data_IF_497738291416
#
_entry.id   IF_497738291416
#
_cell.length_a   1.000
_cell.length_b   1.000
_cell.length_c   1.000
_cell.angle_alpha   90.00
_cell.angle_beta   90.00
_cell.angle_gamma   90.00
#
_symmetry.space_group_name_H-M   'P 1'
#
loop_
_entity.id
_entity.type
_entity.pdbx_description
1 polymer ?
#
# COMPACT_ATOMS: atom_id res chain seq x y z
N UNK A 1 -1.02 109.11 -15.31
CA UNK A 1 -1.91 109.55 -16.15
C UNK A 1 -3.62 108.88 -16.12
N UNK A 2 -4.73 108.89 -16.23
CA UNK A 2 -5.67 108.20 -16.87
C UNK A 2 -6.12 106.98 -16.05
N UNK A 3 -6.61 106.57 -14.85
CA UNK A 3 -8.22 107.26 -14.57
C UNK A 3 -9.65 106.38 -15.74
N UNK A 4 -10.18 105.35 -15.38
CA UNK A 4 -11.81 105.19 -15.69
C UNK A 4 -11.96 103.83 -14.55
N UNK A 5 -12.75 103.83 -13.68
CA UNK A 5 -13.84 103.63 -13.34
C UNK A 5 -14.90 102.15 -13.67
N UNK A 6 -14.77 101.15 -13.01
CA UNK A 6 -16.27 100.96 -12.17
C UNK A 6 -17.34 100.59 -12.95
N UNK A 7 -17.66 99.02 -12.36
CA UNK A 7 -19.05 99.20 -12.31
C UNK A 7 -19.85 98.53 -11.71
N UNK A 8 -20.47 97.92 -10.54
CA UNK A 8 -20.98 96.97 -9.88
C UNK A 8 -22.16 96.74 -10.40
N UNK A 9 -22.86 95.30 -10.88
CA UNK A 9 -24.08 94.60 -10.57
C UNK A 9 -23.87 93.06 -10.05
N UNK A 10 -24.77 93.43 -9.00
CA UNK A 10 -25.46 92.35 -8.10
C UNK A 10 -26.32 92.07 -9.13
N UNK A 11 -26.73 90.72 -9.35
CA UNK A 11 -27.63 90.23 -8.61
C UNK A 11 -27.76 89.08 -8.17
N UNK A 12 -28.99 88.47 -6.85
CA UNK A 12 -29.39 87.22 -7.02
C UNK A 12 -29.07 86.22 -6.63
N UNK A 13 -28.76 85.88 -5.61
CA UNK A 13 -28.88 84.05 -5.44
C UNK A 13 -30.12 83.64 -5.18
N UNK A 14 -30.00 82.44 -6.16
CA UNK A 14 -31.49 81.63 -5.96
C UNK A 14 -30.92 80.09 -5.69
N UNK A 15 -31.00 79.41 -4.33
CA UNK A 15 -30.63 78.14 -3.66
C UNK A 15 -31.74 77.28 -4.89
N UNK A 16 -30.73 76.69 -5.60
CA UNK A 16 -32.03 75.53 -5.65
C UNK A 16 -31.55 74.48 -4.48
N UNK A 17 -32.08 73.75 -3.71
CA UNK A 17 -31.79 72.69 -2.97
C UNK A 17 -32.29 71.16 -4.08
N UNK A 18 -30.56 70.37 -4.52
CA UNK A 18 -30.64 69.36 -5.13
C UNK A 18 -30.54 68.31 -3.58
N UNK A 19 -31.45 67.93 -3.29
CA UNK A 19 -31.51 66.48 -2.83
C UNK A 19 -30.83 65.35 -3.71
N UNK A 20 -29.37 64.94 -3.43
CA UNK A 20 -28.62 64.32 -3.61
C UNK A 20 -29.42 62.90 -2.86
N UNK A 21 -30.01 61.86 -3.70
CA UNK A 21 -30.03 60.30 -3.51
C UNK A 21 -28.91 60.15 -3.50
N UNK A 22 -27.81 59.22 -2.62
CA UNK A 22 -26.57 58.87 -3.03
C UNK A 22 -27.45 57.26 -2.89
N UNK A 23 -27.77 57.11 -4.44
CA UNK A 23 -27.51 54.98 -4.44
C UNK A 23 -25.78 54.57 -3.99
N UNK A 24 -25.93 54.18 -2.72
CA UNK A 24 -25.18 53.68 -2.18
C UNK A 24 -24.94 51.93 -2.51
N UNK A 25 -24.62 51.72 -4.00
CA UNK A 25 -24.52 50.45 -4.35
C UNK A 25 -23.31 49.94 -3.25
N UNK A 26 -23.73 49.00 -2.24
CA UNK A 26 -23.39 48.06 -1.70
C UNK A 26 -22.32 47.34 -2.59
N UNK A 27 -20.89 47.48 -3.16
CA UNK A 27 -20.25 46.40 -3.98
C UNK A 27 -20.22 45.34 -2.73
N UNK A 28 -21.30 44.28 -3.16
CA UNK A 28 -21.25 42.83 -2.87
C UNK A 28 -19.97 42.47 -3.48
N UNK A 29 -18.75 42.01 -2.29
CA UNK A 29 -17.54 41.12 -2.81
C UNK A 29 -17.94 40.05 -2.70
N UNK A 30 -18.34 39.37 -3.95
CA UNK A 30 -18.59 38.62 -4.39
C UNK A 30 -16.93 37.47 -4.26
N UNK A 31 -17.08 36.92 -2.82
CA UNK A 31 -16.11 36.12 -2.45
C UNK A 31 -16.08 35.06 -3.34
N UNK A 32 -15.32 35.39 -4.18
CA UNK A 32 -14.93 34.25 -5.17
C UNK A 32 -14.36 33.00 -4.28
N UNK A 33 -15.08 32.21 -3.95
CA UNK A 33 -14.13 31.06 -3.10
C UNK A 33 -13.37 30.10 -4.25
N UNK A 34 -12.42 30.65 -4.47
CA UNK A 34 -11.62 29.66 -5.06
C UNK A 34 -11.64 28.43 -4.82
N UNK A 35 -12.32 27.46 -5.12
CA UNK A 35 -12.58 26.20 -4.83
C UNK A 35 -10.85 25.89 -4.87
N UNK A 36 -10.01 25.56 -3.88
CA UNK A 36 -8.56 25.28 -4.11
C UNK A 36 -8.54 24.23 -4.79
N UNK A 37 -7.53 23.99 -5.92
CA UNK A 37 -8.01 22.73 -6.74
C UNK A 37 -7.60 21.36 -5.69
N UNK A 38 -7.88 20.18 -6.21
CA UNK A 38 -7.82 19.23 -5.12
C UNK A 38 -6.74 18.72 -6.35
N UNK A 39 -5.70 18.32 -5.06
CA UNK A 39 -4.60 17.08 -5.21
C UNK A 39 -5.14 16.31 -6.07
N UNK A 40 -3.95 15.60 -7.12
CA UNK A 40 -4.58 14.52 -8.00
C UNK A 40 -3.36 13.46 -7.74
N UNK A 41 -3.93 12.40 -6.98
CA UNK A 41 -2.80 11.47 -6.91
C UNK A 41 -2.95 10.14 -6.96
N UNK A 42 -1.87 9.36 -8.23
CA UNK A 42 -2.51 7.99 -8.17
C UNK A 42 -1.53 7.40 -7.14
N UNK A 43 -2.36 6.17 -7.42
CA UNK A 43 -2.07 4.70 -6.29
C UNK A 43 -2.36 3.31 -7.55
N UNK A 44 -0.80 3.28 -7.19
CA UNK A 44 -0.77 2.10 -8.45
C UNK A 44 0.38 0.93 -7.90
N UNK A 45 -0.92 -0.52 -7.07
CA UNK A 45 -0.71 -1.04 -6.94
C UNK A 45 0.61 -2.33 -7.51
N UNK A 46 0.86 -3.23 -7.77
CA UNK A 46 1.13 -4.20 -8.08
C UNK A 46 0.52 -5.53 -8.65
N UNK A 47 -0.79 -5.08 -8.14
CA UNK A 47 -2.18 -6.21 -8.85
C UNK A 47 -3.62 -6.07 -8.17
N UNK A 48 -4.30 -6.36 -8.66
CA UNK A 48 -6.06 -5.65 -7.97
C UNK A 48 -6.85 -6.80 -8.08
N UNK A 49 -6.48 -7.90 -7.72
CA UNK A 49 -7.30 -9.24 -7.78
C UNK A 49 -6.81 -9.81 -6.08
N UNK A 50 -6.08 -9.52 -4.98
CA UNK A 50 -5.89 -9.81 -3.92
C UNK A 50 -6.58 -9.22 -2.61
N UNK A 51 -6.91 -9.91 -1.48
CA UNK A 51 -7.67 -9.20 -0.98
C UNK A 51 -6.86 -8.06 -0.02
N UNK A 52 -5.09 -7.98 -0.29
CA UNK A 52 -4.56 -6.86 0.21
C UNK A 52 -4.53 -6.18 -0.19
N UNK A 53 -4.45 -5.93 -1.37
CA UNK A 53 -5.11 -4.63 -2.70
C UNK A 53 -5.93 -3.99 -2.28
N UNK A 54 -7.17 -4.90 -1.98
CA UNK A 54 -8.46 -4.08 -1.51
C UNK A 54 -8.26 -3.39 -0.29
N UNK A 55 -7.44 -4.11 0.74
CA UNK A 55 -7.60 -3.04 2.04
C UNK A 55 -6.29 -2.09 1.58
N UNK A 56 -5.29 -1.89 0.83
CA UNK A 56 -4.47 -0.48 0.76
C UNK A 56 -5.54 0.61 -0.08
N UNK A 57 -6.36 -0.04 -1.48
CA UNK A 57 -7.39 0.85 -1.60
C UNK A 57 -8.18 1.33 -0.75
N UNK A 58 -8.22 0.95 0.37
CA UNK A 58 -9.69 1.25 1.47
C UNK A 58 -8.84 2.59 2.29
N UNK A 59 -7.26 2.09 2.61
CA UNK A 59 -6.68 2.84 3.21
C UNK A 59 -6.03 4.37 2.38
N UNK A 60 -5.83 4.15 1.14
CA UNK A 60 -6.31 5.59 -0.04
C UNK A 60 -7.20 6.23 0.12
N UNK A 61 -8.19 5.57 -0.13
CA UNK A 61 -9.59 6.34 -0.11
C UNK A 61 -9.85 7.17 0.91
N UNK A 62 -9.75 6.32 2.42
CA UNK A 62 -9.69 7.15 3.42
C UNK A 62 -9.04 8.25 3.89
N UNK A 63 -7.93 8.38 3.16
CA UNK A 63 -7.11 9.56 2.95
C UNK A 63 -7.80 10.64 2.19
N UNK A 64 -8.07 10.44 1.16
CA UNK A 64 -8.51 11.08 0.20
C UNK A 64 -9.79 11.63 0.88
N UNK A 65 -10.34 11.22 1.47
CA UNK A 65 -11.56 11.49 1.99
C UNK A 65 -11.67 12.64 3.15
N UNK A 66 -10.44 12.17 4.08
CA UNK A 66 -10.00 13.35 4.74
C UNK A 66 -9.22 14.58 4.39
N UNK A 67 -8.38 14.10 3.64
CA UNK A 67 -7.23 15.53 3.13
C UNK A 67 -7.86 15.85 1.78
N UNK A 68 -9.14 15.49 1.71
CA UNK A 68 -10.08 16.59 0.19
C UNK A 68 -9.73 16.20 -0.52
N UNK A 69 -8.21 15.27 -1.01
CA UNK A 69 -7.64 14.81 -2.39
C UNK A 69 -8.58 13.98 -3.55
N UNK A 70 -8.25 13.68 -4.89
CA UNK A 70 -8.27 12.84 -5.24
C UNK A 70 -7.71 12.02 -5.93
N UNK A 71 -7.83 10.65 -5.59
CA UNK A 71 -7.06 9.10 -5.82
C UNK A 71 -7.58 8.20 -7.23
N UNK A 72 -6.76 8.05 -7.75
CA UNK A 72 -6.79 7.36 -9.09
C UNK A 72 -6.48 5.78 -8.83
N UNK A 73 -7.41 4.83 -8.30
CA UNK A 73 -6.80 3.93 -7.93
C UNK A 73 -6.92 2.62 -9.76
N UNK A 74 -5.87 2.50 -9.82
CA UNK A 74 -4.69 1.70 -11.38
C UNK A 74 -3.36 1.36 -11.20
N UNK A 75 -3.96 -0.25 -11.60
CA UNK A 75 -2.50 -1.16 -11.32
C UNK A 75 -2.96 -2.34 -12.50
N UNK A 76 -1.71 -3.29 -12.97
CA UNK A 76 -1.87 -4.34 -13.84
C UNK A 76 -3.08 -5.31 -12.70
N UNK A 77 -3.40 -6.30 -13.64
CA UNK A 77 -4.49 -7.14 -13.20
C UNK A 77 -3.40 -8.08 -12.38
N UNK A 78 -2.76 -8.59 -12.68
CA UNK A 78 -1.70 -9.24 -12.73
C UNK A 78 -0.07 -8.89 -11.64
N UNK A 79 0.32 -9.48 -11.26
CA UNK A 79 1.39 -8.90 -10.16
C UNK A 79 2.73 -9.55 -10.98
N UNK A 80 2.74 -10.03 -12.05
CA UNK A 80 3.15 -10.67 -12.86
C UNK A 80 3.95 -9.85 -14.15
N UNK A 81 2.73 -8.49 -14.45
CA UNK A 81 2.65 -7.72 -15.71
C UNK A 81 3.42 -5.97 -15.38
N UNK A 82 4.82 -6.69 -15.72
CA UNK A 82 5.86 -5.20 -15.25
C UNK A 82 5.98 -4.41 -16.49
N UNK A 83 5.26 -4.65 -17.63
CA UNK A 83 5.43 -3.71 -18.39
C UNK A 83 4.03 -2.96 -18.62
N UNK A 84 2.98 -3.79 -18.03
CA UNK A 84 1.67 -2.99 -17.69
C UNK A 84 1.62 -1.78 -16.88
N UNK A 85 2.62 -1.96 -15.61
CA UNK A 85 3.10 -1.36 -14.72
C UNK A 85 3.63 -0.13 -14.67
N UNK A 86 4.89 -0.13 -15.68
CA UNK A 86 5.61 0.76 -16.50
C UNK A 86 4.83 1.53 -16.62
N UNK A 87 3.96 1.24 -17.88
CA UNK A 87 3.13 2.00 -18.57
C UNK A 87 2.19 2.50 -18.00
N UNK A 88 1.49 2.02 -17.09
CA UNK A 88 0.45 3.05 -16.06
C UNK A 88 1.27 4.16 -15.07
N UNK A 89 2.52 3.79 -14.61
CA UNK A 89 3.34 4.75 -14.40
C UNK A 89 3.93 5.94 -14.93
N UNK A 90 3.89 5.93 -16.48
CA UNK A 90 4.20 6.83 -17.55
C UNK A 90 2.93 7.56 -17.97
N UNK A 91 1.79 6.58 -18.02
CA UNK A 91 0.30 7.40 -18.18
C UNK A 91 -0.38 8.73 -17.24
N UNK A 92 0.40 8.31 -16.12
CA UNK A 92 0.30 9.15 -14.77
C UNK A 92 1.23 10.06 -14.63
N UNK A 93 2.44 10.18 -15.22
CA UNK A 93 3.35 11.18 -15.61
C UNK A 93 2.84 12.02 -16.55
N UNK A 94 2.26 11.12 -17.66
CA UNK A 94 1.99 12.27 -18.77
C UNK A 94 1.06 12.82 -18.71
N UNK A 95 -0.29 12.30 -17.75
CA UNK A 95 -1.32 13.42 -16.96
C UNK A 95 -1.35 14.41 -16.11
N UNK A 96 0.18 14.49 -15.73
CA UNK A 96 0.58 15.25 -14.67
C UNK A 96 -0.14 15.38 -13.35
N UNK A 97 -0.10 14.03 -13.17
CA UNK A 97 -0.68 13.96 -11.77
C UNK A 97 -0.15 14.70 -10.09
N UNK A 98 -0.46 15.37 -9.55
CA UNK A 98 0.05 16.03 -8.62
C UNK A 98 1.17 14.83 -7.81
N UNK A 99 0.70 13.59 -7.59
CA UNK A 99 1.75 12.98 -6.94
C UNK A 99 1.57 11.55 -6.85
N UNK A 100 2.25 10.15 -6.42
CA UNK A 100 2.47 8.84 -7.07
C UNK A 100 2.40 8.40 -5.94
N UNK A 101 1.64 7.05 -5.78
CA UNK A 101 1.63 6.38 -4.15
C UNK A 101 1.88 4.59 -5.27
N UNK A 102 3.22 4.29 -5.03
CA UNK A 102 3.55 3.10 -6.01
C UNK A 102 4.01 1.86 -5.24
N UNK A 103 3.56 1.20 -5.23
CA UNK A 103 3.99 -0.41 -4.32
C UNK A 103 4.92 -1.30 -5.62
N UNK A 104 6.33 -1.08 -5.86
CA UNK A 104 6.86 -1.61 -6.98
C UNK A 104 6.81 -3.26 -7.38
N UNK A 105 6.36 -3.69 -8.27
CA UNK A 105 5.87 -5.01 -8.70
C UNK A 105 7.57 -5.86 -9.08
N UNK A 106 8.58 -4.89 -9.62
CA UNK A 106 9.89 -5.43 -9.87
C UNK A 106 10.99 -4.15 -9.14
N UNK A 107 11.73 -4.33 -8.13
CA UNK A 107 12.87 -3.50 -7.65
C UNK A 107 13.51 -2.59 -8.53
N UNK A 108 13.78 -3.82 -9.81
CA UNK A 108 14.53 -2.97 -10.52
C UNK A 108 14.15 -2.37 -11.67
N UNK A 109 13.11 -2.95 -12.10
CA UNK A 109 12.07 -2.50 -13.32
C UNK A 109 11.56 -0.63 -13.58
N UNK A 110 11.05 -0.68 -11.57
CA UNK A 110 10.17 0.37 -11.95
C UNK A 110 11.13 1.75 -11.31
N UNK A 111 12.53 1.98 -11.34
CA UNK A 111 13.58 2.32 -10.92
C UNK A 111 13.54 3.39 -11.83
N UNK A 112 13.58 3.28 -13.41
CA UNK A 112 14.15 4.74 -14.01
C UNK A 112 12.30 5.40 -14.45
N UNK A 113 11.28 4.78 -14.26
CA UNK A 113 9.79 5.12 -13.93
C UNK A 113 9.69 5.94 -12.87
N UNK A 114 10.17 6.09 -11.81
CA UNK A 114 10.38 6.43 -10.53
C UNK A 114 11.17 7.95 -10.71
N UNK A 115 12.62 7.53 -11.03
CA UNK A 115 13.69 8.91 -11.22
C UNK A 115 12.78 9.83 -12.82
N UNK A 116 11.84 9.41 -13.82
CA UNK A 116 11.39 10.13 -14.38
C UNK A 116 10.27 11.07 -14.27
N UNK A 117 9.64 10.64 -13.18
CA UNK A 117 8.44 11.47 -12.05
C UNK A 117 9.23 12.49 -11.45
N UNK A 118 10.07 12.03 -10.21
CA UNK A 118 10.32 13.07 -9.50
C UNK A 118 11.40 14.21 -10.74
N UNK A 119 11.93 13.34 -11.61
CA UNK A 119 12.55 15.26 -12.53
C UNK A 119 11.48 15.68 -13.16
N UNK A 120 9.88 15.39 -13.61
CA UNK A 120 8.92 16.30 -13.84
C UNK A 120 8.88 16.81 -12.63
N UNK A 121 9.12 16.24 -11.38
CA UNK A 121 8.56 17.03 -10.17
C UNK A 121 7.62 17.13 -9.45
N UNK A 122 7.28 15.41 -10.03
CA UNK A 122 6.17 14.32 -8.87
C UNK A 122 6.27 13.60 -8.23
N UNK A 123 6.14 14.11 -6.84
CA UNK A 123 6.38 13.41 -5.85
C UNK A 123 6.31 11.76 -5.89
N UNK A 124 7.51 10.76 -5.58
CA UNK A 124 6.57 9.83 -5.56
C UNK A 124 6.91 9.06 -3.57
N UNK A 125 6.06 8.54 -3.44
CA UNK A 125 5.92 7.55 -2.16
C UNK A 125 5.91 6.15 -2.95
N UNK A 126 6.91 5.26 -2.04
CA UNK A 126 6.89 4.12 -2.21
C UNK A 126 6.38 3.41 -0.92
N UNK A 127 5.71 2.29 -1.23
CA UNK A 127 4.51 1.56 -0.59
C UNK A 127 4.87 -0.29 -0.59
N UNK A 128 4.61 -0.26 0.35
CA UNK A 128 4.68 -2.31 0.28
C UNK A 128 6.08 -2.95 -0.05
N UNK A 129 6.89 -2.65 -1.39
CA UNK A 129 7.84 -3.30 -1.64
C UNK A 129 8.94 -2.41 -1.92
N UNK A 130 10.07 -2.77 -1.75
CA UNK A 130 11.16 -1.59 -2.22
C UNK A 130 11.81 -1.27 -3.52
N UNK A 131 12.64 -0.24 -3.85
CA UNK A 131 12.65 0.06 -4.72
C UNK A 131 14.18 0.28 -5.08
N UNK A 132 14.79 -0.42 -6.05
CA UNK A 132 16.60 0.23 -5.76
C UNK A 132 16.90 1.40 -5.64
N UNK A 133 17.36 1.78 -4.93
CA UNK A 133 18.16 3.38 -4.71
C UNK A 133 16.94 3.95 -3.71
N UNK A 134 17.24 5.38 -3.75
CA UNK A 134 16.41 6.33 -2.71
C UNK A 134 15.56 7.95 -3.79
N UNK A 135 15.64 7.59 -4.92
CA UNK A 135 15.05 8.55 -5.75
C UNK A 135 13.56 8.80 -4.92
N UNK A 136 12.66 8.83 -4.31
CA UNK A 136 11.54 8.66 -3.80
C UNK A 136 11.41 9.84 -3.01
N UNK A 137 10.54 10.13 -2.09
CA UNK A 137 10.41 11.39 -0.95
C UNK A 137 10.07 10.12 0.54
N UNK A 138 9.22 8.83 0.11
CA UNK A 138 8.87 8.27 1.43
C UNK A 138 9.05 6.82 1.28
N UNK A 139 9.39 5.87 1.84
CA UNK A 139 8.95 4.32 1.95
C UNK A 139 8.10 3.94 3.09
N UNK A 140 6.68 3.38 2.90
CA UNK A 140 6.45 3.19 3.58
C UNK A 140 5.67 1.81 3.49
N UNK A 141 6.18 0.88 4.63
CA UNK A 141 5.86 -0.48 4.42
C UNK A 141 6.51 -1.11 6.10
N UNK A 142 5.73 -2.42 5.62
CA UNK A 142 6.35 -3.76 7.33
C UNK A 142 7.84 -3.75 6.95
N UNK A 143 8.14 -3.99 8.19
CA UNK A 143 9.54 -4.95 8.08
C UNK A 143 9.31 -6.16 7.71
N UNK A 144 9.80 -6.39 6.12
CA UNK A 144 9.66 -7.30 5.50
C UNK A 144 10.41 -8.65 5.89
N UNK A 145 12.08 -8.68 6.29
CA UNK A 145 13.01 -9.18 6.76
C UNK A 145 12.30 -9.68 8.21
N UNK A 146 12.00 -8.64 9.17
CA UNK A 146 11.38 -9.17 10.32
C UNK A 146 10.40 -10.35 10.26
N UNK A 147 9.24 -10.09 9.36
CA UNK A 147 8.18 -11.20 8.84
C UNK A 147 8.64 -12.14 8.83
N UNK A 148 9.73 -12.24 7.74
CA UNK A 148 10.08 -13.85 7.81
C UNK A 148 10.83 -14.28 9.10
N UNK A 149 11.76 -14.07 9.35
CA UNK A 149 12.19 -14.25 10.59
C UNK A 149 11.20 -14.54 11.91
N UNK A 150 9.91 -13.58 12.39
CA UNK A 150 8.29 -13.81 12.68
C UNK A 150 8.12 -15.49 12.20
N UNK A 151 8.08 -16.06 11.20
CA UNK A 151 7.56 -16.78 10.81
C UNK A 151 8.64 -18.39 10.97
N UNK A 152 9.97 -18.20 10.58
CA UNK A 152 10.88 -19.23 10.88
C UNK A 152 10.96 -19.74 12.30
N UNK A 153 10.67 -18.62 13.12
CA UNK A 153 10.23 -18.71 14.74
C UNK A 153 8.90 -19.65 15.11
N UNK A 154 8.01 -19.12 14.28
CA UNK A 154 6.65 -19.66 14.91
C UNK A 154 6.56 -21.00 14.23
N UNK A 155 7.31 -21.43 13.18
CA UNK A 155 7.35 -22.56 11.95
C UNK A 155 8.77 -23.61 12.62
N UNK A 156 9.27 -23.17 13.79
CA UNK A 156 10.33 -23.72 14.33
C UNK A 156 9.83 -24.26 15.59
N UNK A 157 9.56 -23.23 16.24
CA UNK A 157 8.08 -23.73 17.78
C UNK A 157 7.40 -24.56 17.77
N UNK A 158 6.29 -24.95 16.55
CA UNK A 158 5.39 -25.78 16.58
C UNK A 158 5.76 -27.41 15.97
N UNK A 159 7.10 -27.03 15.40
CA UNK A 159 7.65 -28.64 14.88
C UNK A 159 8.62 -28.83 16.27
N UNK A 160 9.15 -28.14 17.03
CA UNK A 160 9.86 -28.47 18.31
C UNK A 160 11.79 -28.35 17.52
N UNK A 161 11.48 -27.64 17.11
CA UNK A 161 12.55 -27.01 16.52
C UNK A 161 13.69 -28.29 15.17
N UNK A 162 13.04 -28.86 15.23
CA UNK A 162 13.34 -30.22 14.13
C UNK A 162 12.82 -30.46 12.94
N UNK A 163 12.85 -31.45 11.79
CA UNK A 163 11.66 -31.92 10.89
C UNK A 163 11.94 -31.10 9.82
N UNK A 164 11.20 -31.60 8.42
CA UNK A 164 11.43 -30.85 6.63
C UNK A 164 10.58 -30.55 6.53
N UNK A 165 11.09 -29.48 5.56
CA UNK A 165 10.38 -28.02 5.71
C UNK A 165 10.32 -27.85 3.86
N UNK A 166 9.56 -26.73 3.76
CA UNK A 166 9.52 -26.00 2.32
C UNK A 166 9.65 -24.73 2.54
N UNK A 167 10.33 -23.93 1.80
CA UNK A 167 10.26 -22.75 1.50
C UNK A 167 9.75 -22.72 0.54
N UNK A 168 8.45 -22.34 0.28
CA UNK A 168 8.33 -21.93 -1.13
C UNK A 168 7.83 -20.76 -1.23
N UNK A 169 8.68 -19.95 -2.35
CA UNK A 169 9.04 -18.52 -2.49
C UNK A 169 7.97 -18.06 -3.85
N UNK A 170 7.70 -17.06 -3.78
CA UNK A 170 6.65 -16.38 -4.57
C UNK A 170 7.21 -15.96 -5.83
N UNK A 171 8.08 -14.33 -6.05
CA UNK A 171 8.29 -14.29 -6.93
C UNK A 171 9.86 -13.43 -7.72
N UNK A 172 10.41 -14.05 -8.43
CA UNK A 172 12.14 -13.34 -8.50
C UNK A 172 11.62 -11.82 -8.86
N UNK A 173 12.24 -10.66 -8.32
CA UNK A 173 11.98 -8.71 -8.28
C UNK A 173 11.11 -8.47 -7.66
N UNK A 174 10.27 -9.28 -6.81
CA UNK A 174 9.35 -8.74 -5.38
C UNK A 174 10.33 -8.60 -4.33
N UNK A 175 10.66 -7.39 -4.02
CA UNK A 175 11.57 -7.03 -2.86
C UNK A 175 10.80 -7.37 -1.37
N UNK A 176 9.50 -7.34 -1.42
CA UNK A 176 9.05 -7.34 -0.64
C UNK A 176 9.21 -9.04 0.30
N UNK A 177 8.42 -9.87 -0.50
CA UNK A 177 8.81 -11.32 -0.30
C UNK A 177 9.96 -12.12 -0.82
N UNK A 178 11.09 -11.11 -1.38
CA UNK A 178 12.51 -11.57 -1.39
C UNK A 178 12.83 -11.47 0.18
N UNK A 179 12.60 -10.30 0.75
CA UNK A 179 12.93 -10.07 2.31
C UNK A 179 12.37 -11.13 3.20
N UNK A 180 11.03 -11.44 3.23
CA UNK A 180 10.43 -12.50 3.71
C UNK A 180 11.11 -13.45 3.55
N UNK A 181 11.37 -14.00 2.34
CA UNK A 181 12.04 -15.06 2.02
C UNK A 181 13.51 -15.40 2.55
N UNK A 182 14.36 -14.14 2.30
CA UNK A 182 15.62 -13.97 3.21
C UNK A 182 15.42 -14.54 4.75
N UNK A 183 14.77 -13.19 5.35
CA UNK A 183 14.65 -13.68 6.83
C UNK A 183 14.18 -14.85 7.29
N UNK A 184 13.38 -15.51 6.60
CA UNK A 184 13.38 -17.17 6.99
C UNK A 184 14.29 -18.14 6.72
N UNK A 185 14.80 -17.81 5.75
CA UNK A 185 15.54 -19.16 5.26
C UNK A 185 17.30 -18.64 6.45
N UNK A 186 17.54 -17.19 6.47
CA UNK A 186 18.87 -16.82 7.32
C UNK A 186 18.60 -17.50 9.07
N UNK A 187 17.24 -17.28 9.43
CA UNK A 187 16.77 -17.90 10.55
C UNK A 187 16.35 -19.14 11.06
N UNK A 188 16.07 -20.08 10.19
CA UNK A 188 16.20 -21.42 10.36
C UNK A 188 17.17 -22.08 10.05
N UNK A 189 18.51 -21.46 9.02
CA UNK A 189 19.49 -22.26 8.65
C UNK A 189 20.85 -21.74 10.25
N UNK A 190 20.51 -20.56 10.85
CA UNK A 190 21.04 -20.27 11.73
C UNK A 190 20.77 -20.61 12.92
N UNK A 191 19.77 -21.19 13.92
CA UNK A 191 19.19 -21.21 14.84
C UNK A 191 18.54 -22.59 14.79
N UNK A 192 18.17 -23.14 14.03
CA UNK A 192 17.89 -24.23 13.79
C UNK A 192 17.76 -25.96 12.62
N UNK A 193 19.01 -26.04 12.91
CA UNK A 193 20.08 -26.62 12.20
C UNK A 193 19.57 -27.84 12.10
N UNK A 194 18.44 -28.66 12.97
CA UNK A 194 18.17 -29.67 12.91
C UNK A 194 16.69 -30.04 12.04
N UNK A 195 16.32 -28.43 11.35
CA UNK A 195 15.45 -28.17 10.72
C UNK A 195 15.99 -28.72 8.84
N UNK A 196 15.35 -29.50 8.38
CA UNK A 196 16.01 -29.83 6.68
C UNK A 196 15.33 -29.49 6.05
N UNK A 197 15.82 -27.79 5.31
CA UNK A 197 14.82 -27.63 4.25
C UNK A 197 14.93 -28.62 3.10
N UNK A 198 13.94 -29.12 2.45
CA UNK A 198 13.97 -30.35 1.52
C UNK A 198 13.85 -29.29 0.12
N UNK A 199 12.82 -28.00 0.50
CA UNK A 199 12.65 -27.17 -1.35
C UNK A 199 12.95 -25.92 -0.65
N UNK A 200 13.91 -24.89 -1.23
CA UNK A 200 14.41 -23.26 -0.62
C UNK A 200 14.35 -22.38 -1.99
N UNK A 201 14.60 -23.37 -3.41
CA UNK A 201 14.53 -22.16 -4.57
C UNK A 201 13.12 -22.29 -5.53
N UNK A 202 11.70 -23.12 -5.27
CA UNK A 202 10.87 -23.30 -5.91
C UNK A 202 10.41 -22.03 -5.78
N UNK A 203 9.37 -21.20 -7.17
CA UNK A 203 8.49 -20.17 -7.18
C UNK A 203 7.54 -20.59 -7.51
N UNK A 204 6.84 -20.67 -6.54
CA UNK A 204 5.01 -20.22 -6.36
C UNK A 204 4.34 -19.75 -8.06
N UNK A 205 4.69 -18.82 -8.62
CA UNK A 205 4.52 -17.65 -9.35
C UNK A 205 2.97 -17.05 -8.59
N UNK A 206 2.25 -15.98 -9.62
CA UNK A 206 1.61 -14.91 -8.55
C UNK A 206 0.04 -15.26 -8.38
N UNK A 207 0.23 -16.47 -8.80
CA UNK A 207 -1.36 -16.94 -8.42
C UNK A 207 -1.54 -18.15 -7.58
N UNK A 208 -2.79 -17.97 -6.87
CA UNK A 208 -3.09 -18.99 -6.03
C UNK A 208 -3.31 -20.69 -6.59
N UNK A 209 -3.45 -20.61 -7.87
CA UNK A 209 -3.25 -21.44 -9.09
C UNK A 209 -2.27 -22.27 -9.01
N UNK A 210 -1.69 -21.33 -9.82
CA UNK A 210 0.01 -21.54 -9.72
C UNK A 210 0.73 -21.96 -7.99
N UNK A 211 0.37 -21.23 -7.39
CA UNK A 211 0.83 -22.13 -5.94
C UNK A 211 0.44 -23.42 -5.64
N UNK A 212 -0.92 -23.49 -5.44
CA UNK A 212 -1.31 -24.77 -5.87
C UNK A 212 -0.86 -25.56 -6.37
N UNK A 213 -0.77 -25.75 -8.11
CA UNK A 213 0.07 -26.56 -8.55
C UNK A 213 1.55 -26.93 -7.95
N UNK A 214 2.18 -26.29 -7.54
CA UNK A 214 3.53 -26.13 -7.43
C UNK A 214 3.42 -27.10 -6.22
N UNK A 215 2.64 -26.96 -4.92
CA UNK A 215 2.60 -27.52 -3.68
C UNK A 215 2.28 -28.81 -3.86
N UNK A 216 1.03 -29.57 -4.91
CA UNK A 216 0.75 -30.48 -5.17
C UNK A 216 1.81 -31.19 -5.38
N UNK A 217 2.97 -30.49 -6.91
CA UNK A 217 3.77 -31.89 -7.12
C UNK A 217 5.08 -31.80 -5.84
N UNK A 218 5.16 -30.57 -5.08
CA UNK A 218 5.96 -30.86 -4.13
C UNK A 218 5.63 -31.90 -3.59
N UNK A 219 4.37 -31.80 -2.74
CA UNK A 219 3.92 -32.75 -1.56
C UNK A 219 4.02 -34.60 -2.12
N UNK A 220 3.59 -34.52 -3.37
CA UNK A 220 3.60 -35.75 -3.95
C UNK A 220 5.51 -36.56 -4.42
N UNK A 221 6.13 -35.36 -4.29
CA UNK A 221 7.74 -35.61 -4.56
C UNK A 221 8.44 -36.15 -3.47
N UNK A 222 7.68 -35.34 -2.43
CA UNK A 222 8.05 -35.02 -0.95
C UNK A 222 7.61 -35.13 0.09
N UNK A 223 6.82 -36.93 -0.10
CA UNK A 223 5.59 -37.11 0.73
C UNK A 223 5.80 -37.02 2.45
N UNK A 224 7.21 -36.67 3.09
CA UNK A 224 7.92 -36.56 4.61
C UNK A 224 7.53 -35.25 4.89
N UNK A 225 7.33 -34.41 4.03
CA UNK A 225 7.63 -32.78 4.18
C UNK A 225 6.36 -32.47 5.98
N UNK A 226 6.72 -32.08 6.71
CA UNK A 226 6.31 -31.65 8.08
C UNK A 226 5.82 -30.44 8.21
N UNK A 227 6.91 -29.08 7.57
CA UNK A 227 6.07 -27.81 7.31
C UNK A 227 6.60 -27.07 6.29
N UNK A 228 5.31 -26.05 5.90
CA UNK A 228 5.58 -25.06 5.15
C UNK A 228 5.78 -23.77 5.38
N UNK A 229 6.14 -22.87 4.89
CA UNK A 229 6.21 -21.32 4.54
C UNK A 229 6.12 -20.68 3.01
N UNK A 230 5.19 -20.29 3.67
CA UNK A 230 4.40 -18.95 1.81
C UNK A 230 4.86 -17.61 2.73
N UNK A 231 5.60 -17.29 2.01
CA UNK A 231 5.89 -15.35 1.68
C UNK A 231 4.27 -14.25 1.68
N UNK A 232 3.38 -14.81 0.97
CA UNK A 232 2.02 -13.93 0.72
C UNK A 232 1.05 -14.75 0.97
N UNK A 233 0.05 -13.67 0.30
CA UNK A 233 -1.39 -14.05 0.16
C UNK A 233 -1.95 -15.45 -0.87
N UNK A 234 -1.31 -15.04 -1.94
CA UNK A 234 -1.65 -16.00 -3.10
C UNK A 234 -0.79 -17.34 -2.99
N UNK A 235 0.35 -17.58 -3.06
CA UNK A 235 0.97 -18.52 -2.11
C UNK A 235 0.31 -19.23 -0.83
N UNK A 236 0.34 -18.73 0.09
CA UNK A 236 -0.25 -19.44 1.11
C UNK A 236 -1.89 -20.32 1.01
N UNK A 237 -2.48 -19.23 0.37
CA UNK A 237 -3.81 -19.82 -0.30
C UNK A 237 -3.82 -20.78 -0.98
N UNK A 238 -2.91 -20.98 -2.00
CA UNK A 238 -2.47 -21.96 -2.82
C UNK A 238 -1.89 -23.12 -1.77
N UNK A 239 -0.98 -23.00 -1.26
CA UNK A 239 -0.66 -24.35 -0.21
C UNK A 239 -1.35 -24.78 0.20
N UNK A 240 -2.29 -24.43 1.18
CA UNK A 240 -3.16 -24.60 2.31
C UNK A 240 -4.41 -25.55 1.03
N UNK A 241 -5.20 -24.91 -0.06
CA UNK A 241 -5.68 -25.81 -0.99
C UNK A 241 -4.88 -27.19 -1.09
N UNK A 242 -3.67 -27.33 -1.47
CA UNK A 242 -3.05 -28.73 -2.04
C UNK A 242 -2.90 -29.61 -0.39
N UNK A 243 -2.96 -28.96 0.34
CA UNK A 243 -2.72 -29.37 1.50
C UNK A 243 -4.32 -30.21 2.02
N UNK A 244 -5.14 -28.99 1.69
CA UNK A 244 -6.70 -29.81 2.06
C UNK A 244 -7.39 -31.24 1.22
N UNK A 245 -6.51 -31.25 -0.70
CA UNK A 245 -7.01 -31.64 -1.29
C UNK A 245 -6.30 -32.87 -1.05
N UNK A 246 -4.72 -33.35 -0.51
CA UNK A 246 -4.31 -34.46 0.15
C UNK A 246 -5.04 -34.78 1.29
N UNK A 247 -5.82 -33.94 1.78
CA UNK A 247 -6.10 -34.60 3.41
C UNK A 247 -4.55 -34.58 4.42
N UNK A 248 -3.68 -33.29 4.19
CA UNK A 248 -3.00 -32.96 5.55
C UNK A 248 -2.76 -31.37 5.75
N UNK A 249 -4.07 -30.75 5.69
CA UNK A 249 -3.96 -29.46 6.30
C UNK A 249 -4.66 -29.92 7.67
N UNK A 250 -3.51 -28.92 8.61
CA UNK A 250 -3.51 -29.67 10.17
C UNK A 250 -2.56 -30.83 10.41
N UNK A 251 -2.49 -31.43 10.03
CA UNK A 251 -0.65 -32.49 9.77
C UNK A 251 -0.03 -31.54 9.17
N UNK A 252 0.23 -31.35 8.18
CA UNK A 252 1.44 -30.19 7.74
C UNK A 252 1.71 -29.39 7.95
N UNK A 253 2.24 -29.01 9.07
CA UNK A 253 2.58 -27.20 9.95
C UNK A 253 2.82 -25.95 8.59
N UNK A 254 1.65 -25.30 8.64
CA UNK A 254 1.91 -24.37 7.69
C UNK A 254 1.83 -22.56 8.26
N UNK A 255 2.50 -22.37 7.76
CA UNK A 255 3.01 -21.12 8.66
C UNK A 255 2.87 -19.79 6.88
N UNK A 256 1.31 -18.74 6.98
CA UNK A 256 1.91 -18.09 5.59
C UNK A 256 2.06 -16.62 6.52
N UNK A 257 1.44 -15.54 4.99
CA UNK A 257 1.45 -14.51 5.56
C UNK A 257 0.06 -13.82 4.92
N UNK A 258 -0.33 -12.94 5.44
CA UNK A 258 -1.30 -11.34 5.01
C UNK A 258 -2.35 -12.68 5.38
N UNK A 259 -3.87 -12.39 4.82
CA UNK A 259 -5.22 -12.82 5.56
C UNK A 259 -6.26 -12.56 4.28
N UNK A 260 -7.08 -13.42 4.31
CA UNK A 260 -8.06 -13.69 3.64
C UNK A 260 -9.51 -13.94 4.55
N UNK A 261 -10.66 -14.02 3.88
CA UNK A 261 -11.95 -14.88 4.52
C UNK A 261 -10.89 -16.43 4.75
N UNK A 262 -10.92 -16.54 3.53
CA UNK A 262 -10.43 -18.51 3.82
C UNK A 262 -9.36 -18.75 4.39
N UNK A 263 -7.90 -18.05 4.54
CA UNK A 263 -6.88 -17.99 5.60
C UNK A 263 -7.43 -17.75 6.83
N UNK A 264 -8.38 -17.01 6.97
CA UNK A 264 -8.82 -16.50 8.60
C UNK A 264 -9.77 -17.78 8.89
N UNK A 265 -10.58 -18.53 8.18
CA UNK A 265 -11.44 -19.82 8.39
C UNK A 265 -10.09 -21.23 8.97
N UNK A 266 -9.36 -21.36 7.68
CA UNK A 266 -8.38 -22.41 7.95
C UNK A 266 -7.42 -22.22 9.26
N UNK A 267 -7.31 -20.54 9.71
CA UNK A 267 -6.04 -20.75 10.98
C UNK A 267 -7.35 -21.18 12.57
N UNK A 268 -8.67 -20.72 12.08
CA UNK A 268 -9.82 -20.89 13.49
C UNK A 268 -9.57 -22.34 13.39
N UNK A 269 -9.38 -23.52 11.87
CA UNK A 269 -9.53 -24.95 12.60
C UNK A 269 -8.44 -25.43 11.92
N UNK A 270 -7.33 -24.72 12.58
CA UNK A 270 -5.96 -25.44 13.02
C UNK A 270 -5.44 -25.68 11.43
N UNK A 271 -6.02 -25.66 10.22
CA UNK A 271 -5.35 -25.83 9.08
C UNK A 271 -4.18 -24.91 8.82
N UNK A 272 -4.89 -23.77 9.37
CA UNK A 272 -3.23 -22.43 9.33
C UNK A 272 -2.54 -22.72 10.68
N UNK A 273 -1.21 -22.84 10.78
CA UNK A 273 -0.39 -22.78 12.52
C UNK A 273 -0.19 -21.21 12.75
N UNK A 274 -0.11 -19.99 11.82
CA UNK A 274 0.42 -18.78 11.79
C UNK A 274 0.14 -18.15 10.47
N UNK A 275 -0.19 -16.83 10.28
CA UNK A 275 -0.20 -15.99 9.28
C UNK A 275 0.36 -14.62 10.07
N UNK A 276 1.65 -13.97 9.34
CA UNK A 276 2.25 -13.06 9.50
C UNK A 276 1.40 -12.08 8.62
N UNK A 277 0.81 -10.90 9.92
CA UNK A 277 0.49 -9.88 9.13
C UNK A 277 0.80 -8.47 9.22
N UNK A 278 0.24 -7.98 8.07
CA UNK A 278 0.74 -6.44 7.58
C UNK A 278 -0.37 -5.34 8.28
N UNK A 279 -0.30 -4.01 7.99
CA UNK A 279 -1.44 -3.07 7.81
C UNK A 279 -1.71 -2.59 6.70
N UNK A 280 -2.06 -3.19 5.94
CA UNK A 280 -1.83 -2.52 4.00
C UNK A 280 -2.83 -1.32 4.36
N UNK A 281 -3.95 -1.40 5.14
CA UNK A 281 -5.14 0.05 5.18
C UNK A 281 -4.23 1.18 5.61
N UNK A 282 -3.23 0.76 6.74
CA UNK A 282 -2.21 1.82 7.11
C UNK A 282 -1.75 2.39 5.91
N UNK A 283 -0.31 1.09 5.19
CA UNK A 283 -0.10 1.21 4.11
C UNK A 283 -0.42 2.20 2.93
N UNK A 284 -1.81 2.07 2.77
CA UNK A 284 -2.39 3.05 1.78
C UNK A 284 -2.68 4.15 2.23
N UNK A 285 -3.43 4.63 3.60
CA UNK A 285 -3.28 5.79 4.13
C UNK A 285 -2.43 6.45 3.77
N UNK A 286 -1.01 6.17 4.67
CA UNK A 286 0.31 6.66 4.92
C UNK A 286 1.00 6.98 3.34
N UNK A 287 0.32 6.34 2.52
CA UNK A 287 0.95 6.60 1.02
C UNK A 287 0.67 7.70 0.55
N UNK A 288 -0.73 7.84 1.05
CA UNK A 288 -1.41 8.87 -0.05
C UNK A 288 -0.95 10.17 0.85
N UNK A 289 -1.04 10.12 2.45
CA UNK A 289 -1.00 11.59 3.55
C UNK A 289 1.02 11.92 3.26
N UNK A 290 1.46 10.76 3.15
CA UNK A 290 3.07 11.51 2.38
C UNK A 290 2.97 12.17 1.61
N UNK A 291 2.46 11.88 0.50
CA UNK A 291 2.60 13.06 -1.13
C UNK A 291 1.94 14.12 -0.54
N UNK A 292 1.13 14.67 -0.17
CA UNK A 292 0.25 15.78 0.28
C UNK A 292 0.75 15.93 1.67
N UNK A 293 1.50 15.74 2.63
CA UNK A 293 2.65 16.18 3.43
C UNK A 293 3.65 16.99 2.44
N UNK A 294 4.20 16.29 1.75
CA UNK A 294 5.01 17.25 0.99
C UNK A 294 4.82 17.99 -0.14
N UNK A 295 3.53 18.11 -0.90
CA UNK A 295 3.05 18.96 -2.02
C UNK A 295 2.64 20.04 -0.69
N UNK A 296 2.21 20.10 0.81
CA UNK A 296 2.42 21.54 1.45
C UNK A 296 3.36 22.14 2.10
N UNK A 297 4.92 21.05 1.94
CA UNK A 297 5.87 21.54 2.29
C UNK A 297 5.80 21.26 3.84
N UNK A 298 4.92 20.45 4.27
CA UNK A 298 5.35 19.73 5.07
C UNK A 298 6.35 18.42 5.58
N UNK A 299 7.14 18.36 6.44
CA UNK A 299 8.42 17.35 6.98
C UNK A 299 7.68 15.68 6.65
N UNK A 300 8.34 15.28 5.83
CA UNK A 300 8.28 13.67 5.13
C UNK A 300 9.42 12.61 5.81
N UNK A 301 9.10 11.60 6.52
CA UNK A 301 9.69 10.71 6.91
C UNK A 301 10.32 9.91 5.69
N UNK A 302 11.80 9.59 5.51
CA UNK A 302 12.03 8.67 4.31
C UNK A 302 11.85 7.23 4.77
N UNK A 303 11.21 6.80 5.85
CA UNK A 303 10.93 5.46 5.93
C UNK A 303 10.00 5.42 7.16
N UNK A 304 8.81 4.35 7.19
CA UNK A 304 7.69 4.25 7.85
C UNK A 304 7.81 2.74 7.99
N UNK A 305 7.26 2.49 9.28
CA UNK A 305 7.10 1.11 9.54
C UNK A 305 5.91 0.82 10.15
N UNK A 306 5.22 0.09 9.37
CA UNK A 306 3.31 -0.51 9.21
C UNK A 306 3.24 -1.22 10.51
N UNK A 307 4.42 -1.91 10.96
CA UNK A 307 4.30 -3.03 12.04
C UNK A 307 4.33 -3.98 11.38
N UNK A 308 4.96 -5.44 11.91
CA UNK A 308 4.27 -6.82 11.74
C UNK A 308 3.77 -7.53 12.85
N UNK A 309 2.84 -8.65 12.82
CA UNK A 309 2.79 -9.23 13.81
C UNK A 309 2.37 -11.02 13.80
N UNK A 310 2.20 -11.55 14.18
CA UNK A 310 1.80 -13.36 14.35
C UNK A 310 0.66 -13.47 14.59
N UNK A 311 -0.18 -13.79 13.48
CA UNK A 311 -1.56 -14.65 14.23
C UNK A 311 -1.50 -16.19 14.39
N UNK A 312 -1.96 -16.51 15.47
CA UNK A 312 -2.21 -18.11 15.36
C UNK A 312 -3.78 -18.20 16.33
N UNK A 313 -3.96 -19.43 15.95
CA UNK A 313 -5.24 -20.03 16.39
C UNK A 313 -5.40 -19.59 17.35
N UNK A 314 -4.79 -18.99 18.50
CA UNK A 314 -4.98 -19.02 19.76
C UNK A 314 -4.99 -17.58 20.59
N UNK A 315 -4.37 -16.86 19.05
CA UNK A 315 -4.34 -14.90 20.15
C UNK A 315 -5.30 -13.91 18.72
N UNK A 316 -5.82 -15.18 17.81
CA UNK A 316 -6.78 -14.35 16.31
C UNK A 316 -7.64 -13.67 17.12
N UNK A 317 -7.98 -14.04 18.24
CA UNK A 317 -9.80 -13.31 18.48
C UNK A 317 -9.10 -11.53 19.56
N UNK A 318 -7.61 -11.61 19.51
CA UNK A 318 -7.78 -10.62 20.41
C UNK A 318 -7.42 -9.01 19.83
N UNK A 319 -8.17 -8.38 20.37
CA UNK A 319 -8.72 -7.05 19.26
C UNK A 319 -7.98 -6.50 18.10
N UNK A 320 -6.61 -6.24 18.88
CA UNK A 320 -5.63 -5.76 17.87
C UNK A 320 -4.70 -6.61 16.70
N UNK A 321 -5.08 -7.90 17.21
CA UNK A 321 -4.69 -8.93 15.95
C UNK A 321 -6.08 -9.18 14.87
N UNK A 322 -7.35 -9.35 15.60
CA UNK A 322 -8.62 -9.06 15.22
C UNK A 322 -8.86 -8.39 13.73
N UNK A 323 -8.85 -7.13 14.50
CA UNK A 323 -8.45 -5.74 13.56
C UNK A 323 -7.54 -5.51 12.33
N UNK A 324 -6.35 -6.50 11.94
CA UNK A 324 -5.30 -6.77 11.33
C UNK A 324 -5.71 -7.53 10.09
N UNK A 325 -6.96 -9.30 10.64
CA UNK A 325 -6.98 -9.90 10.20
C UNK A 325 -8.32 -9.70 9.32
N UNK A 326 -9.19 -9.11 9.98
CA UNK A 326 -10.22 -8.19 9.23
C UNK A 326 -10.79 -6.45 9.51
N UNK A 327 -9.73 -6.35 8.48
CA UNK A 327 -10.02 -4.64 8.68
C UNK A 327 -11.38 -4.43 8.02
N UNK A 328 -11.69 -2.92 8.35
CA UNK A 328 -13.01 -2.69 8.12
C UNK A 328 -12.97 -1.62 7.05
N UNK A 329 -12.70 -2.54 5.58
CA UNK A 329 -12.93 -2.06 4.24
C UNK A 329 -13.88 -1.78 3.59
N UNK A 330 -15.06 -2.28 3.89
CA UNK A 330 -17.10 -1.85 3.76
C UNK A 330 -16.85 -0.62 3.45
N UNK A 331 -16.79 0.60 4.27
CA UNK A 331 -16.92 1.93 4.03
C UNK A 331 -16.30 2.78 2.66
N UNK A 332 -15.53 1.88 2.44
CA UNK A 332 -14.21 2.73 1.40
C UNK A 332 -14.23 1.75 0.17
N UNK A 333 -13.66 0.26 -0.27
CA UNK A 333 -14.16 -0.40 -1.33
C UNK A 333 -15.80 -1.21 -1.63
N UNK A 334 -15.95 -1.73 -2.69
CA UNK A 334 -17.32 -2.81 -2.83
C UNK A 334 -16.60 -4.05 -3.41
#
# INVERSE_FOLDING_TARGET
MKIRRAFICLPVIIILFFSLLGCRTEKKSEEVSSSARKYRIAVIPKGTTHEFWKAIQAGAIKASRELGVEVFWKGPQKEDDRAQQITVVEDFISRRVDGIVLAPLDDRALVRPVAEAMKEGIPVVIIDSNLQGDNYISFVATDNYKGGVMAAHRLAEILGGRGKIFLIRYLEGSASTTFREQGFLETITREYPEIELLVKDQYAGTTTESAYQLTENLLSRYPQVEGIFTPNESSTFGALRALQQHGLAGKVKLVGFDSSAKLIQALAKNEIHGLVLQDPMKMGYLGVKMVVDFLEGRPVEKRIDTGVVMATPDNMNQPGIKALLEPNISPYVR
#
